data_IF_376353491863
#
_entry.id   IF_376353491863
#
_cell.length_a   1.000
_cell.length_b   1.000
_cell.length_c   1.000
_cell.angle_alpha   90.00
_cell.angle_beta   90.00
_cell.angle_gamma   90.00
#
_symmetry.space_group_name_H-M   'P 1'
#
loop_
_entity.id
_entity.type
_entity.pdbx_description
1 polymer ?
#
# COMPACT_ATOMS: atom_id res chain seq x y z
N UNK A 1 22.69 38.56 -0.66
CA UNK A 1 22.01 39.84 -0.58
C UNK A 1 22.31 40.99 -1.87
N UNK A 2 21.26 40.68 -2.95
CA UNK A 2 21.24 42.10 -3.68
C UNK A 2 19.49 41.70 -4.33
N UNK A 3 19.22 42.99 -4.43
CA UNK A 3 17.68 43.01 -3.99
C UNK A 3 17.32 43.69 -5.72
N UNK A 4 15.99 42.88 -6.15
CA UNK A 4 15.37 43.95 -6.76
C UNK A 4 15.29 44.74 -8.00
N UNK A 5 15.30 44.23 -8.83
CA UNK A 5 15.02 45.09 -10.25
C UNK A 5 13.64 45.69 -10.78
N UNK A 6 13.04 46.77 -10.71
CA UNK A 6 11.72 47.35 -10.61
C UNK A 6 11.52 47.42 -12.27
N UNK A 7 10.16 47.16 -12.68
CA UNK A 7 9.48 47.42 -14.01
C UNK A 7 8.17 48.15 -13.69
N UNK A 8 8.10 49.65 -14.64
CA UNK A 8 7.03 50.37 -14.55
C UNK A 8 5.69 49.92 -14.80
N UNK A 9 5.25 50.63 -14.10
CA UNK A 9 3.53 51.14 -14.32
C UNK A 9 3.27 51.90 -15.11
N UNK A 10 2.12 51.18 -16.40
CA UNK A 10 1.09 52.18 -16.85
C UNK A 10 -0.33 52.03 -16.67
N UNK A 11 -0.64 53.20 -16.60
CA UNK A 11 -1.92 52.94 -15.98
C UNK A 11 -2.54 54.20 -17.45
N UNK A 12 -3.94 52.82 -17.94
CA UNK A 12 -5.28 53.37 -18.89
C UNK A 12 -6.46 53.30 -18.42
N UNK A 13 -7.41 53.93 -18.07
CA UNK A 13 -8.65 53.79 -18.20
C UNK A 13 -9.33 53.82 -19.37
N UNK A 14 -10.36 52.90 -19.95
CA UNK A 14 -11.39 53.17 -20.60
C UNK A 14 -12.89 52.30 -20.80
N UNK A 15 -13.67 52.38 -20.04
CA UNK A 15 -14.91 52.18 -20.17
C UNK A 15 -15.74 52.07 -21.33
N UNK A 16 -16.23 51.00 -21.56
CA UNK A 16 -17.56 51.16 -22.60
C UNK A 16 -18.00 49.94 -22.92
N UNK A 17 -18.95 49.37 -22.43
CA UNK A 17 -20.47 49.24 -23.48
C UNK A 17 -20.60 47.33 -23.63
N UNK A 18 -22.03 46.43 -22.75
CA UNK A 18 -22.32 45.43 -23.01
C UNK A 18 -23.12 45.25 -24.15
N UNK A 19 -23.25 43.74 -24.18
CA UNK A 19 -24.38 43.21 -24.28
C UNK A 19 -24.42 41.42 -24.69
N UNK A 20 -24.94 40.72 -24.11
CA UNK A 20 -25.78 39.49 -24.10
C UNK A 20 -25.79 39.06 -25.25
N UNK A 21 -25.30 36.92 -24.29
CA UNK A 21 -26.27 36.23 -24.44
C UNK A 21 -25.65 34.73 -24.44
N UNK A 22 -26.21 33.88 -23.37
CA UNK A 22 -26.09 32.45 -23.77
C UNK A 22 -25.19 31.69 -23.63
N UNK A 23 -25.13 30.98 -22.62
CA UNK A 23 -24.20 30.37 -21.96
C UNK A 23 -24.90 29.02 -22.82
N UNK A 24 -23.94 28.05 -24.01
CA UNK A 24 -24.30 27.13 -24.09
C UNK A 24 -23.48 26.25 -22.92
N UNK A 25 -25.11 25.40 -22.46
CA UNK A 25 -24.60 24.12 -21.68
C UNK A 25 -24.34 23.14 -22.35
N UNK A 26 -22.85 23.12 -22.97
CA UNK A 26 -22.23 21.93 -22.97
C UNK A 26 -21.73 21.17 -21.98
N UNK A 27 -22.69 20.01 -21.39
CA UNK A 27 -21.61 19.29 -20.26
C UNK A 27 -20.48 19.50 -19.78
N UNK A 28 -19.76 19.91 -19.22
CA UNK A 28 -18.38 19.65 -18.48
C UNK A 28 -18.78 18.25 -18.08
N UNK A 29 -18.80 17.42 -18.70
CA UNK A 29 -18.00 15.87 -18.49
C UNK A 29 -16.43 15.94 -18.36
N UNK A 30 -15.80 16.46 -17.21
CA UNK A 30 -14.29 16.72 -17.20
C UNK A 30 -13.91 15.14 -17.33
N UNK A 31 -13.55 15.21 -18.20
CA UNK A 31 -12.71 13.78 -18.69
C UNK A 31 -11.49 13.79 -17.52
N UNK A 32 -11.94 12.60 -16.73
CA UNK A 32 -10.54 12.87 -15.70
C UNK A 32 -9.83 11.98 -16.21
N UNK A 33 -8.59 12.21 -16.25
CA UNK A 33 -7.38 12.35 -16.57
C UNK A 33 -6.56 10.99 -16.28
N UNK A 34 -6.92 10.45 -17.82
CA UNK A 34 -6.37 9.01 -17.21
C UNK A 34 -5.11 8.41 -16.06
N UNK A 35 -5.46 7.79 -14.87
CA UNK A 35 -4.96 8.15 -13.73
C UNK A 35 -3.68 6.66 -14.33
N UNK A 36 -2.75 7.54 -13.87
CA UNK A 36 -1.43 6.92 -14.57
C UNK A 36 -0.88 5.68 -13.72
N UNK A 37 -1.02 4.16 -14.12
CA UNK A 37 -1.32 2.91 -13.58
C UNK A 37 0.53 2.98 -13.99
N UNK A 38 0.98 2.44 -12.33
CA UNK A 38 2.13 1.57 -11.90
C UNK A 38 2.22 0.12 -11.59
N UNK A 39 3.57 -0.64 -11.90
CA UNK A 39 3.76 -1.63 -11.59
C UNK A 39 4.38 -1.87 -9.69
N UNK A 40 3.02 -3.03 -9.17
CA UNK A 40 3.40 -3.27 -7.98
C UNK A 40 3.64 -4.62 -7.50
N UNK A 41 4.70 -4.56 -6.73
CA UNK A 41 4.98 -6.17 -6.32
C UNK A 41 4.09 -6.47 -4.87
N UNK A 42 3.90 -7.89 -4.44
CA UNK A 42 2.58 -7.91 -3.08
C UNK A 42 3.52 -9.35 -3.23
N UNK A 43 3.23 -9.63 -1.95
CA UNK A 43 3.40 -11.40 -1.33
C UNK A 43 2.25 -11.19 0.08
N UNK A 44 1.77 -12.67 0.14
CA UNK A 44 1.11 -12.84 1.35
C UNK A 44 1.16 -13.10 2.44
N UNK A 45 1.41 -12.54 3.58
CA UNK A 45 2.27 -13.25 4.52
C UNK A 45 1.39 -14.12 5.28
N UNK A 46 1.95 -15.04 5.71
CA UNK A 46 1.46 -16.45 5.85
C UNK A 46 1.32 -16.99 7.84
N UNK A 47 0.59 -17.83 8.26
CA UNK A 47 0.93 -18.20 9.69
C UNK A 47 1.02 -19.48 8.87
N UNK A 48 2.06 -20.30 9.56
CA UNK A 48 2.00 -21.67 9.48
C UNK A 48 2.43 -22.54 10.65
N UNK A 49 1.22 -22.53 11.73
CA UNK A 49 1.70 -23.56 12.64
C UNK A 49 2.38 -24.79 12.58
N UNK A 50 2.14 -25.65 11.68
CA UNK A 50 2.49 -26.77 11.43
C UNK A 50 2.89 -26.59 9.93
N UNK A 51 4.40 -26.35 10.06
CA UNK A 51 5.36 -26.56 9.15
C UNK A 51 5.06 -28.13 8.26
N UNK A 52 4.84 -29.04 8.82
CA UNK A 52 5.07 -30.43 8.13
C UNK A 52 3.96 -30.78 7.44
N UNK A 53 2.55 -30.02 7.99
CA UNK A 53 1.37 -30.25 7.51
C UNK A 53 0.82 -29.30 6.45
N UNK A 54 2.18 -28.39 6.54
CA UNK A 54 1.76 -27.28 5.22
C UNK A 54 0.42 -26.73 5.21
N UNK A 55 -0.13 -26.51 6.52
CA UNK A 55 -1.62 -25.93 6.54
C UNK A 55 -1.20 -24.54 7.20
N UNK A 56 -2.06 -23.43 6.67
CA UNK A 56 -1.48 -21.83 6.69
C UNK A 56 -2.99 -20.82 6.81
N UNK A 57 -2.49 -20.07 7.63
CA UNK A 57 -3.71 -18.86 7.27
C UNK A 57 -3.19 -17.41 7.26
N UNK A 58 -3.65 -16.57 6.25
CA UNK A 58 -3.21 -15.52 5.68
C UNK A 58 -3.32 -14.52 7.10
N UNK A 59 -2.34 -13.98 6.90
CA UNK A 59 -2.15 -12.48 8.22
C UNK A 59 -1.88 -11.48 7.81
N UNK A 60 -1.84 -11.17 6.36
CA UNK A 60 -1.44 -9.81 5.88
C UNK A 60 -0.72 -9.79 4.48
N UNK A 61 -0.56 -8.95 4.20
CA UNK A 61 0.46 -8.52 2.56
C UNK A 61 1.24 -7.44 3.09
N UNK A 62 2.98 -7.81 1.95
CA UNK A 62 3.11 -6.79 1.71
C UNK A 62 3.41 -6.33 0.75
N UNK A 63 3.37 -5.01 -0.03
CA UNK A 63 3.53 -4.06 -1.04
C UNK A 63 4.25 -3.59 -1.05
N UNK A 64 4.92 -3.67 -2.50
CA UNK A 64 6.36 -2.93 -2.92
C UNK A 64 5.82 -2.18 -4.64
N UNK A 65 6.30 -0.84 -4.34
CA UNK A 65 6.10 -0.02 -5.80
C UNK A 65 7.47 0.75 -6.19
N UNK A 66 8.10 0.09 -6.85
CA UNK A 66 9.27 1.13 -7.23
C UNK A 66 8.73 3.02 -7.62
N UNK A 67 8.15 2.77 -8.70
CA UNK A 67 7.50 4.06 -9.22
C UNK A 67 6.87 4.67 -8.03
N UNK A 68 6.10 4.39 -7.12
CA UNK A 68 5.59 5.25 -6.16
C UNK A 68 6.25 5.51 -4.83
N UNK A 69 7.71 4.72 -4.93
CA UNK A 69 8.31 5.29 -4.05
C UNK A 69 8.16 4.20 -2.43
N UNK A 70 7.27 2.90 -2.50
CA UNK A 70 6.42 2.47 -1.47
C UNK A 70 6.83 1.18 -1.33
N UNK A 71 6.81 0.93 0.18
CA UNK A 71 7.25 -0.33 0.63
C UNK A 71 6.29 -0.66 1.84
N UNK A 72 5.48 -1.14 2.39
CA UNK A 72 4.63 -1.32 3.16
C UNK A 72 3.96 -2.64 3.96
N UNK A 73 3.66 -3.10 4.80
CA UNK A 73 3.53 -4.45 5.17
C UNK A 73 2.05 -3.89 6.28
N UNK A 74 1.01 -4.65 6.04
CA UNK A 74 0.21 -4.60 6.75
C UNK A 74 -0.28 -5.93 7.27
N UNK A 75 -0.53 -6.70 8.63
CA UNK A 75 -0.64 -7.75 8.89
C UNK A 75 -2.40 -7.65 10.13
N UNK A 76 -3.22 -8.73 10.19
CA UNK A 76 -3.99 -8.62 11.29
C UNK A 76 -4.24 -10.62 10.91
N UNK A 77 -4.51 -10.87 12.47
CA UNK A 77 -4.75 -11.98 12.64
C UNK A 77 -6.06 -12.66 13.41
N UNK A 78 -6.92 -13.10 12.76
CA UNK A 78 -7.93 -14.11 13.45
C UNK A 78 -7.35 -15.13 14.32
N UNK A 79 -6.98 -15.09 15.63
CA UNK A 79 -6.94 -15.78 16.55
C UNK A 79 -7.24 -17.09 16.79
N UNK A 80 -8.82 -17.23 16.51
CA UNK A 80 -9.81 -18.05 16.91
C UNK A 80 -9.47 -18.65 15.98
N UNK A 81 -8.93 -18.29 14.29
CA UNK A 81 -9.60 -19.25 13.04
C UNK A 81 -7.91 -19.66 13.35
N UNK A 82 -7.13 -18.75 13.78
CA UNK A 82 -5.78 -19.61 14.11
C UNK A 82 -5.71 -21.16 15.17
N UNK A 83 -6.05 -21.10 16.19
CA UNK A 83 -6.17 -21.98 17.18
C UNK A 83 -7.12 -23.01 16.95
N UNK A 84 -7.95 -22.99 15.47
CA UNK A 84 -8.65 -23.75 15.17
C UNK A 84 -7.72 -25.09 14.31
N UNK A 85 -6.78 -24.22 13.65
CA UNK A 85 -5.81 -25.19 13.05
C UNK A 85 -4.68 -25.56 14.31
N UNK A 86 -4.29 -24.95 14.97
CA UNK A 86 -3.57 -25.69 16.29
C UNK A 86 -3.89 -24.68 17.40
N UNK A 87 -4.49 -25.67 18.63
CA UNK A 87 -4.66 -25.05 19.55
C UNK A 87 -3.34 -24.59 20.55
N UNK A 88 -2.30 -25.20 20.41
CA UNK A 88 -1.39 -24.89 21.74
C UNK A 88 -0.65 -23.73 20.68
N UNK A 89 -0.92 -22.92 19.87
CA UNK A 89 0.06 -21.68 19.16
C UNK A 89 0.03 -20.84 19.99
N UNK A 90 1.41 -20.34 20.07
CA UNK A 90 1.28 -18.90 20.95
C UNK A 90 0.92 -17.46 19.89
N UNK A 91 -0.33 -17.10 19.88
CA UNK A 91 -1.18 -15.95 19.25
C UNK A 91 -0.04 -14.86 20.06
N UNK A 92 0.95 -14.56 20.71
CA UNK A 92 1.48 -13.48 21.61
C UNK A 92 2.55 -13.42 20.47
N UNK A 93 4.04 -14.46 20.30
CA UNK A 93 5.00 -14.98 19.50
C UNK A 93 4.07 -14.57 18.15
N UNK A 94 3.50 -15.08 17.70
CA UNK A 94 2.95 -14.64 16.36
C UNK A 94 2.27 -13.02 15.91
N UNK A 95 1.95 -12.47 16.79
CA UNK A 95 1.56 -11.30 16.61
C UNK A 95 3.01 -10.48 16.99
N UNK A 96 4.05 -10.48 17.47
CA UNK A 96 5.27 -10.18 17.41
C UNK A 96 5.90 -10.01 16.44
N UNK A 97 5.80 -11.57 15.85
CA UNK A 97 6.48 -11.90 14.77
C UNK A 97 5.62 -10.72 13.39
N UNK A 98 4.55 -10.80 13.53
CA UNK A 98 3.41 -10.17 12.03
C UNK A 98 3.64 -8.78 12.46
N UNK A 99 4.07 -7.99 13.58
CA UNK A 99 4.62 -6.99 13.74
C UNK A 99 5.76 -6.26 13.58
N UNK A 100 6.83 -7.08 13.46
CA UNK A 100 7.99 -6.86 12.83
C UNK A 100 8.25 -6.97 11.51
N UNK A 101 7.45 -7.30 10.16
CA UNK A 101 6.90 -7.03 9.03
C UNK A 101 6.59 -5.72 8.84
N UNK A 102 5.52 -5.33 9.70
CA UNK A 102 5.17 -4.12 9.44
C UNK A 102 6.56 -2.37 9.80
N UNK A 103 6.98 -3.00 11.17
CA UNK A 103 8.43 -2.45 11.57
C UNK A 103 9.99 -2.56 10.34
N UNK A 104 10.19 -3.63 9.84
CA UNK A 104 10.73 -4.14 8.74
C UNK A 104 10.37 -3.16 7.44
N UNK A 105 9.30 -2.62 7.45
CA UNK A 105 8.62 -1.44 6.03
C UNK A 105 9.25 -0.02 6.34
N UNK A 106 9.15 0.13 8.06
CA UNK A 106 9.86 1.73 7.96
C UNK A 106 11.67 1.98 8.37
N UNK A 107 11.53 3.09 7.84
CA UNK A 107 13.03 3.47 7.29
C UNK A 107 13.61 3.50 8.75
N UNK A 108 13.12 3.32 10.29
CA UNK A 108 13.36 3.79 11.47
C UNK A 108 14.00 2.57 11.87
N UNK A 109 14.22 1.54 12.02
CA UNK A 109 13.96 0.81 13.03
C UNK A 109 14.82 -0.70 12.32
N UNK A 110 15.71 -1.61 12.99
CA UNK A 110 15.46 -3.25 12.62
C UNK A 110 16.67 -2.89 11.70
N UNK A 111 16.73 -4.17 11.46
CA UNK A 111 18.72 -4.81 10.74
C UNK A 111 18.58 -4.42 8.88
N UNK A 112 17.36 -3.52 8.37
CA UNK A 112 17.23 -2.98 7.33
C UNK A 112 17.03 -2.02 6.80
N UNK A 113 17.62 -1.25 8.17
CA UNK A 113 17.87 0.36 7.98
C UNK A 113 18.63 0.73 6.94
N UNK A 114 18.42 1.92 6.20
CA UNK A 114 18.98 2.35 5.44
C UNK A 114 19.26 1.51 3.89
N UNK A 115 18.58 0.51 3.95
CA UNK A 115 18.62 -0.25 2.88
C UNK A 115 17.25 0.33 1.67
N UNK A 116 17.84 0.15 0.26
CA UNK A 116 17.04 0.21 -0.73
C UNK A 116 15.64 -0.60 -0.39
N UNK A 117 14.40 0.00 -1.01
CA UNK A 117 13.10 -0.29 -0.57
C UNK A 117 13.06 -1.58 -1.35
N UNK A 118 13.45 -1.82 -2.79
CA UNK A 118 13.60 -2.91 -3.13
C UNK A 118 14.31 -4.06 -2.52
N UNK A 119 15.18 -3.81 -2.35
CA UNK A 119 16.33 -4.90 -1.34
C UNK A 119 15.46 -5.40 -0.23
N UNK A 120 14.63 -4.45 0.81
CA UNK A 120 13.84 -4.90 1.88
C UNK A 120 12.96 -5.70 1.27
N UNK A 121 12.14 -5.43 0.43
CA UNK A 121 10.68 -6.33 -0.02
C UNK A 121 11.47 -7.47 -0.60
N UNK A 122 13.02 -7.71 -1.17
CA UNK A 122 13.31 -9.02 -1.35
C UNK A 122 13.65 -9.64 -0.01
N UNK A 123 14.02 -8.87 0.76
CA UNK A 123 14.80 -9.49 1.93
C UNK A 123 13.37 -10.21 3.56
N UNK A 124 12.48 -9.49 2.69
CA UNK A 124 10.74 -9.98 3.72
C UNK A 124 9.81 -11.03 2.73
N UNK A 125 10.15 -11.24 1.43
CA UNK A 125 9.76 -11.92 0.55
C UNK A 125 10.83 -13.50 0.38
N UNK A 126 11.64 -13.18 1.10
CA UNK A 126 12.84 -14.11 0.77
C UNK A 126 12.24 -15.87 1.81
N UNK A 127 12.04 -16.98 1.16
CA UNK A 127 11.64 -17.89 1.47
C UNK A 127 12.27 -18.45 2.87
N UNK A 128 11.36 -18.78 4.09
CA UNK A 128 12.12 -18.84 5.81
C UNK A 128 11.12 -20.10 6.37
N UNK A 129 11.62 -21.12 6.69
CA UNK A 129 11.49 -22.19 7.45
C UNK A 129 10.87 -21.84 9.14
N UNK A 130 10.24 -20.86 8.92
CA UNK A 130 9.25 -20.19 10.56
C UNK A 130 7.88 -20.37 10.41
N UNK A 131 7.16 -20.15 11.67
CA UNK A 131 6.00 -19.63 11.75
C UNK A 131 5.48 -19.07 10.51
N UNK A 132 6.31 -18.05 10.54
CA UNK A 132 5.72 -16.86 9.97
C UNK A 132 6.43 -17.15 8.91
N UNK A 133 5.65 -16.37 7.40
CA UNK A 133 6.34 -17.14 6.09
C UNK A 133 5.44 -15.84 5.52
N UNK A 134 6.22 -15.94 4.08
CA UNK A 134 5.71 -15.18 2.68
C UNK A 134 5.51 -16.35 1.89
N UNK A 135 4.09 -15.69 1.08
CA UNK A 135 4.38 -16.52 -0.50
C UNK A 135 4.36 -16.15 -1.23
N UNK A 136 4.40 -16.85 -2.91
CA UNK A 136 5.44 -16.07 -3.50
C UNK A 136 4.68 -14.68 -4.36
N UNK A 137 5.58 -14.56 -4.90
CA UNK A 137 5.66 -12.46 -4.72
C UNK A 137 4.58 -12.62 -6.40
N UNK A 138 3.45 -11.58 -6.68
CA UNK A 138 2.78 -11.62 -7.47
C UNK A 138 2.86 -9.99 -8.04
N UNK A 139 2.42 -9.42 -9.08
CA UNK A 139 2.36 -8.45 -9.18
C UNK A 139 1.29 -8.03 -9.71
N UNK A 140 1.55 -6.34 -10.05
CA UNK A 140 -0.23 -5.77 -10.42
C UNK A 140 0.51 -4.18 -10.48
N UNK A 141 -1.29 -3.83 -11.05
CA UNK A 141 -0.68 -2.35 -11.45
C UNK A 141 -1.84 -1.56 -10.57
N UNK A 142 -1.19 -0.25 -10.26
CA UNK A 142 -2.18 0.51 -9.25
C UNK A 142 -1.48 1.93 -9.85
N UNK A 143 -2.80 2.96 -9.38
CA UNK A 143 -2.41 4.49 -9.53
C UNK A 143 -2.06 5.07 -7.81
N UNK A 144 -2.55 3.66 -6.82
CA UNK A 144 -2.33 3.82 -4.87
C UNK A 144 -1.85 3.29 -4.97
N UNK A 145 -0.37 2.84 -4.56
CA UNK A 145 -0.42 1.61 -3.40
C UNK A 145 -0.29 1.20 -2.34
N UNK A 146 -0.82 2.41 -1.53
CA UNK A 146 -1.84 2.59 -0.47
C UNK A 146 -3.26 2.00 0.03
N UNK A 147 -3.85 2.18 -1.31
CA UNK A 147 -5.63 1.76 -0.93
C UNK A 147 -5.39 0.54 -1.71
N UNK A 148 -4.32 0.22 -2.70
CA UNK A 148 -4.13 -1.07 -3.40
C UNK A 148 -4.01 -2.20 -2.33
N UNK A 149 -3.29 -1.48 -1.36
CA UNK A 149 -2.99 -2.31 0.11
C UNK A 149 -4.34 -3.18 1.12
N UNK A 150 -4.81 -1.41 1.31
CA UNK A 150 -5.99 -2.00 1.78
C UNK A 150 -7.46 -3.22 1.44
N UNK A 151 -6.89 -2.93 0.11
CA UNK A 151 -7.80 -3.99 -0.87
C UNK A 151 -7.37 -5.57 -1.06
N UNK A 152 -5.88 -5.15 -1.07
CA UNK A 152 -5.53 -6.76 -1.06
C UNK A 152 -5.65 -7.00 0.53
N UNK A 153 -5.94 -6.76 1.28
CA UNK A 153 -6.08 -7.18 2.62
C UNK A 153 -7.17 -7.67 2.79
N UNK A 154 -8.66 -6.77 2.47
CA UNK A 154 -10.06 -7.08 2.52
C UNK A 154 -10.21 -8.46 1.67
N UNK A 155 -9.47 -8.88 0.47
CA UNK A 155 -9.92 -9.73 -0.29
C UNK A 155 -8.72 -10.83 0.10
N UNK A 156 -7.51 -11.12 0.63
CA UNK A 156 -6.98 -12.46 1.19
C UNK A 156 -6.82 -12.38 2.38
N UNK A 157 -7.02 -11.71 3.15
CA UNK A 157 -6.63 -11.78 4.81
C UNK A 157 -8.17 -11.50 6.12
N UNK A 158 -8.80 -10.05 5.38
CA UNK A 158 -9.91 -10.16 6.17
C UNK A 158 -10.95 -11.24 5.36
N UNK A 159 -11.97 -11.85 6.38
CA UNK A 159 -13.18 -12.16 5.68
C UNK A 159 -14.07 -10.91 5.50
N UNK A 160 -15.04 -10.97 4.04
CA UNK A 160 -15.78 -9.83 3.69
C UNK A 160 -17.32 -10.67 4.85
N UNK A 161 -17.63 -9.41 5.61
CA UNK A 161 -18.96 -9.44 6.60
C UNK A 161 -19.91 -9.91 4.87
N UNK A 162 -19.84 -11.38 4.90
CA UNK A 162 -20.41 -12.00 2.86
C UNK A 162 -19.73 -13.68 3.21
N UNK A 163 -20.69 -14.33 3.39
CA UNK A 163 -20.77 -15.73 3.37
C UNK A 163 -19.71 -16.13 2.76
N UNK A 164 -19.58 -17.13 3.60
CA UNK A 164 -19.39 -18.45 4.11
C UNK A 164 -20.11 -19.48 4.95
#
# INVERSE_FOLDING_TARGET
MNTAQAYPSATGDGAGAERAAGTRSSGDRRAEAPVERAVYEYAVIRVVPCVVRGEFLNAGVILYSQPHAYLCARTELDGSRLRALDESIDLAEVGRALAAYERACSADSGPLRGEPLGSRFRWLTAPRSTVVQTGPVHAGLTGDPAAELECLLDRLVRRGAGGR
#
